data_IF_220138220204
#
_entry.id   IF_220138220204
#
_cell.length_a   1.000
_cell.length_b   1.000
_cell.length_c   1.000
_cell.angle_alpha   90.00
_cell.angle_beta   90.00
_cell.angle_gamma   90.00
#
_symmetry.space_group_name_H-M   'P 1'
#
loop_
_entity.id
_entity.type
_entity.pdbx_description
1 polymer ?
#
# COMPACT_ATOMS: atom_id res chain seq x y z
N UNK A 1 1.66 -24.43 -13.17
CA UNK A 1 3.39 -23.85 -12.92
C UNK A 1 3.04 -22.36 -13.78
N UNK A 2 2.97 -21.40 -12.66
CA UNK A 2 3.71 -20.62 -11.92
C UNK A 2 3.16 -19.82 -10.40
N UNK A 3 3.94 -19.70 -9.68
CA UNK A 3 3.38 -19.19 -7.77
C UNK A 3 2.22 -17.80 -8.28
N UNK A 4 0.98 -18.15 -7.25
CA UNK A 4 1.12 -17.44 -6.51
C UNK A 4 1.75 -16.69 -5.49
N UNK A 5 3.10 -16.29 -6.29
CA UNK A 5 3.74 -15.22 -5.64
C UNK A 5 3.23 -14.18 -4.93
N UNK A 6 3.10 -14.42 -3.59
CA UNK A 6 2.60 -13.55 -2.73
C UNK A 6 3.42 -12.25 -2.89
N UNK A 7 2.30 -11.64 -3.73
CA UNK A 7 2.70 -10.17 -3.84
C UNK A 7 2.57 -9.55 -3.28
N UNK A 8 3.72 -8.91 -2.49
CA UNK A 8 3.97 -8.20 -1.01
C UNK A 8 3.25 -6.79 -1.38
N UNK A 9 2.49 -6.14 -1.13
CA UNK A 9 2.80 -4.54 -1.13
C UNK A 9 2.63 -3.82 0.24
N UNK A 10 2.95 -2.50 0.01
CA UNK A 10 2.93 -1.66 1.02
C UNK A 10 2.08 -0.72 0.86
N UNK A 11 1.05 -0.88 1.85
CA UNK A 11 0.40 0.87 2.11
C UNK A 11 0.68 1.92 2.94
N UNK A 12 0.52 2.87 2.10
CA UNK A 12 1.68 3.97 2.54
C UNK A 12 0.37 4.94 3.31
N UNK A 13 0.53 4.81 4.39
CA UNK A 13 -0.99 5.71 5.26
C UNK A 13 -0.25 7.19 5.89
N UNK A 14 -0.73 8.52 5.25
CA UNK A 14 -0.40 9.30 5.30
C UNK A 14 -1.28 10.19 6.86
N UNK A 15 -0.07 9.92 7.71
CA UNK A 15 -0.84 10.96 8.99
C UNK A 15 -0.23 12.30 9.51
N UNK A 16 -0.79 13.48 10.07
CA UNK A 16 -0.73 14.18 10.54
C UNK A 16 0.45 14.67 11.70
N UNK A 17 0.92 13.02 12.10
CA UNK A 17 2.27 13.07 12.84
C UNK A 17 3.63 12.23 11.99
N UNK A 18 3.22 12.24 10.57
CA UNK A 18 4.34 11.29 9.79
C UNK A 18 3.35 10.35 8.65
N UNK A 19 4.22 9.39 8.64
CA UNK A 19 3.34 8.31 7.27
C UNK A 19 4.17 6.93 7.99
N UNK A 20 3.16 6.18 7.96
CA UNK A 20 3.19 4.52 8.43
C UNK A 20 3.26 3.72 6.66
N UNK A 21 4.09 2.76 6.47
CA UNK A 21 3.60 1.82 5.69
C UNK A 21 3.67 0.46 6.35
N UNK A 22 2.81 -0.25 6.09
CA UNK A 22 1.84 -1.51 6.31
C UNK A 22 1.86 -2.05 5.50
N UNK A 23 3.24 -3.22 6.03
CA UNK A 23 3.40 -4.57 4.69
C UNK A 23 1.91 -5.35 4.59
N UNK A 24 1.34 -5.60 3.74
CA UNK A 24 0.39 -7.09 3.35
C UNK A 24 0.74 -7.93 2.58
N UNK A 25 0.50 -8.92 2.62
CA UNK A 25 0.53 -10.28 1.75
C UNK A 25 -0.91 -10.29 1.09
N UNK A 26 -0.41 -9.87 -0.57
CA UNK A 26 -1.84 -9.89 -1.09
C UNK A 26 -1.44 -8.65 -2.66
N UNK A 27 -2.23 -9.00 -3.74
CA UNK A 27 -2.41 -7.84 -4.73
C UNK A 27 -2.89 -6.67 -4.39
N UNK A 28 -2.14 -5.49 -4.25
CA UNK A 28 -2.13 -4.20 -4.26
C UNK A 28 -3.58 -3.83 -3.99
N UNK A 29 -4.66 -3.02 -3.41
CA UNK A 29 -5.72 -2.55 -3.78
C UNK A 29 -5.57 -1.20 -5.12
N UNK A 30 -6.42 -1.73 -5.75
CA UNK A 30 -6.91 -0.29 -6.99
C UNK A 30 -6.45 1.00 -7.16
N UNK A 31 -5.85 1.73 -7.48
CA UNK A 31 -6.44 3.15 -7.68
C UNK A 31 -8.01 4.10 -7.48
N UNK A 32 -8.29 3.92 -6.64
CA UNK A 32 -9.54 4.37 -6.08
C UNK A 32 -10.30 3.41 -5.33
N UNK A 33 -9.62 2.94 -4.91
CA UNK A 33 -10.16 1.48 -3.58
C UNK A 33 -10.38 2.36 -2.40
N UNK A 34 -11.11 2.10 -1.87
CA UNK A 34 -11.16 1.97 -0.04
C UNK A 34 -10.65 0.88 0.66
N UNK A 35 -9.81 1.56 1.85
CA UNK A 35 -8.92 0.53 2.56
C UNK A 35 -8.68 1.36 3.92
N UNK A 36 -9.62 0.12 4.72
CA UNK A 36 -9.38 0.46 6.17
C UNK A 36 -8.14 0.22 6.59
N UNK A 37 -7.51 0.83 7.13
CA UNK A 37 -6.58 1.08 8.03
C UNK A 37 -6.77 1.91 9.49
N UNK A 38 -6.04 1.19 10.58
CA UNK A 38 -6.39 1.11 11.80
C UNK A 38 -7.33 2.21 11.94
N UNK A 39 -8.96 1.33 11.54
CA UNK A 39 -10.13 1.93 11.31
C UNK A 39 -10.20 3.11 10.78
N UNK A 40 -9.72 3.55 10.14
CA UNK A 40 -9.74 4.86 9.47
C UNK A 40 -10.13 4.35 7.87
N UNK A 41 -10.91 4.33 6.94
CA UNK A 41 -11.27 4.43 5.73
C UNK A 41 -10.47 5.61 4.43
N UNK A 42 -9.54 5.01 4.46
CA UNK A 42 -8.22 5.33 3.49
C UNK A 42 -8.68 5.24 1.91
N UNK A 43 -8.41 6.04 0.91
CA UNK A 43 -8.44 6.10 -0.32
C UNK A 43 -7.50 5.67 -0.96
N UNK A 44 -6.65 4.95 -2.02
CA UNK A 44 -5.65 4.32 -2.54
C UNK A 44 -5.65 6.10 -3.82
N UNK A 45 -4.84 6.59 -3.29
CA UNK A 45 -4.21 7.72 -4.49
C UNK A 45 -3.70 7.33 -5.52
N UNK A 46 -3.04 6.57 -5.34
CA UNK A 46 -1.96 6.30 -6.35
C UNK A 46 -1.29 4.92 -5.97
N UNK A 47 -0.91 3.83 -7.22
CA UNK A 47 -0.03 2.63 -7.09
C UNK A 47 1.69 3.27 -7.36
N UNK A 48 2.55 3.28 -6.38
CA UNK A 48 3.82 3.57 -7.17
C UNK A 48 4.81 2.28 -6.38
N UNK A 49 6.11 2.12 -6.71
CA UNK A 49 6.82 1.36 -6.10
C UNK A 49 7.42 2.09 -5.18
N UNK A 50 8.04 1.25 -4.19
CA UNK A 50 8.21 1.38 -3.06
C UNK A 50 9.47 3.27 -2.66
N UNK A 51 9.31 3.97 -2.04
CA UNK A 51 9.99 5.30 -1.51
C UNK A 51 11.41 4.61 -0.99
N UNK A 52 11.62 2.88 -0.26
CA UNK A 52 12.80 2.46 0.32
C UNK A 52 13.72 2.07 -1.00
N UNK A 53 15.08 2.16 -0.93
CA UNK A 53 15.96 2.21 -1.46
C UNK A 53 16.37 0.32 -1.73
N UNK A 54 16.12 0.40 -3.09
CA UNK A 54 16.29 -1.33 -2.91
C UNK A 54 15.28 -2.38 -3.04
N UNK A 55 14.19 -1.85 -2.61
CA UNK A 55 13.12 -2.24 -2.30
C UNK A 55 12.04 -2.08 -3.99
N UNK A 56 11.45 -2.69 -4.45
CA UNK A 56 10.87 -3.50 -5.79
C UNK A 56 9.06 -3.65 -5.41
N UNK A 57 8.91 -3.23 -4.32
CA UNK A 57 7.55 -3.93 -3.66
C UNK A 57 6.37 -2.92 -4.08
N UNK A 58 5.82 -3.25 -4.22
CA UNK A 58 4.41 -2.01 -5.10
C UNK A 58 3.40 -1.43 -3.63
N UNK A 59 3.79 -0.20 -3.80
CA UNK A 59 3.39 0.88 -3.06
C UNK A 59 1.94 1.66 -2.98
N UNK A 60 0.41 1.37 -2.16
CA UNK A 60 -0.48 1.60 -2.42
C UNK A 60 -0.56 3.11 -1.56
N UNK A 61 -0.99 4.33 -1.98
CA UNK A 61 -0.69 5.33 -1.60
C UNK A 61 -1.85 5.96 -1.13
N UNK A 62 -1.97 6.02 0.25
CA UNK A 62 -3.46 6.15 0.58
C UNK A 62 -3.53 7.47 0.83
N UNK A 63 -4.80 8.01 0.25
CA UNK A 63 -5.14 9.53 1.03
C UNK A 63 -6.68 9.90 0.99
N UNK A 64 -6.87 10.59 2.58
CA UNK A 64 -7.96 10.72 2.55
C UNK A 64 -8.22 12.62 3.30
#
# INVERSE_FOLDING_TARGET
MNGDGAQQHLLFVWKPSGYELVEQDGDPPAVGAQVEVEGKQLRVTKLAPSPLPGDRRICAYLGG
#
